data_IF_824932229910
#
_entry.id   IF_824932229910
#
_cell.length_a   1.000
_cell.length_b   1.000
_cell.length_c   1.000
_cell.angle_alpha   90.00
_cell.angle_beta   90.00
_cell.angle_gamma   90.00
#
_symmetry.space_group_name_H-M   'P 1'
#
loop_
_entity.id
_entity.type
_entity.pdbx_description
1 polymer ?
#
# COMPACT_ATOMS: atom_id res chain seq x y z
N UNK A 1 -7.32 -9.94 11.66
CA UNK A 1 -8.21 -10.32 12.27
C UNK A 1 -8.27 -8.98 12.98
N UNK A 2 -8.37 -8.60 14.10
CA UNK A 2 -8.45 -7.18 14.59
C UNK A 2 -8.28 -5.97 13.88
N UNK A 3 -8.99 -6.00 12.81
CA UNK A 3 -8.89 -4.73 12.25
C UNK A 3 -10.07 -3.94 11.62
N UNK A 4 -10.46 -2.56 11.27
CA UNK A 4 -11.15 -1.37 10.74
C UNK A 4 -11.48 -1.49 9.11
N UNK A 5 -12.22 -1.95 8.99
CA UNK A 5 -12.35 -1.78 7.20
C UNK A 5 -13.57 -0.67 7.13
N UNK A 6 -13.19 0.20 5.85
CA UNK A 6 -13.98 1.43 5.35
C UNK A 6 -14.70 0.60 4.39
N UNK A 7 -15.64 1.93 4.05
CA UNK A 7 -16.92 1.28 2.74
C UNK A 7 -15.64 1.43 1.59
N UNK A 8 -16.73 0.39 0.72
CA UNK A 8 -16.33 1.01 -0.73
C UNK A 8 -14.67 -0.27 -0.65
N UNK A 9 -13.94 -0.67 0.12
CA UNK A 9 -12.88 -1.74 -0.18
C UNK A 9 -12.80 -2.44 -0.80
N UNK A 10 -12.19 -2.82 -1.36
CA UNK A 10 -12.08 -4.30 -2.86
C UNK A 10 -10.49 -5.25 -1.98
N UNK A 11 -10.67 -6.22 -1.29
CA UNK A 11 -9.81 -6.94 -0.64
C UNK A 11 -9.78 -8.64 -1.77
N UNK A 12 -8.94 -8.92 -2.12
CA UNK A 12 -8.94 -10.15 -2.92
C UNK A 12 -7.52 -11.10 -1.88
N UNK A 13 -7.83 -12.16 -1.66
CA UNK A 13 -6.63 -13.37 -0.73
C UNK A 13 -6.08 -12.76 -0.05
N UNK A 14 -6.02 -11.48 0.70
CA UNK A 14 -5.06 -10.87 1.87
C UNK A 14 -5.27 -11.15 2.93
N UNK A 15 -3.66 -10.81 3.71
CA UNK A 15 -3.89 -10.98 4.98
C UNK A 15 -3.90 -9.77 5.97
N UNK A 16 -4.99 -9.22 6.20
CA UNK A 16 -4.80 -7.93 7.34
C UNK A 16 -5.17 -8.22 8.67
N UNK A 17 -3.55 -7.63 9.61
CA UNK A 17 -3.90 -8.04 11.10
C UNK A 17 -3.97 -6.34 11.53
N UNK A 18 -4.06 -6.23 12.86
CA UNK A 18 -3.87 -4.95 13.72
C UNK A 18 -4.12 -3.69 12.89
N UNK A 19 -5.14 -3.59 11.83
CA UNK A 19 -5.05 -2.54 10.92
C UNK A 19 -6.23 -1.82 10.67
N UNK A 20 -6.06 -0.73 10.01
CA UNK A 20 -7.45 0.16 9.94
C UNK A 20 -7.02 0.68 7.86
N UNK A 21 -8.21 0.22 7.31
CA UNK A 21 -8.26 0.57 6.11
C UNK A 21 -9.13 1.55 5.62
N UNK A 22 -8.90 2.95 5.39
CA UNK A 22 -10.18 4.17 5.09
C UNK A 22 -10.74 3.33 3.38
N UNK A 23 -11.78 4.39 3.25
CA UNK A 23 -12.84 4.50 2.41
C UNK A 23 -11.58 3.98 0.84
N UNK A 24 -12.53 3.14 0.13
CA UNK A 24 -12.24 2.40 -1.11
C UNK A 24 -10.99 2.08 -0.90
N UNK A 25 -10.35 1.60 0.05
CA UNK A 25 -9.15 1.14 -0.41
C UNK A 25 -9.12 -0.33 -1.30
N UNK A 26 -7.80 -0.77 -1.79
CA UNK A 26 -7.73 -1.62 -3.23
C UNK A 26 -6.92 -2.86 -2.04
N UNK A 27 -6.41 -3.80 -1.73
CA UNK A 27 -6.14 -4.75 -1.45
C UNK A 27 -5.54 -5.94 -2.45
N UNK A 28 -4.43 -6.50 -3.03
CA UNK A 28 -4.39 -7.35 -4.24
C UNK A 28 -4.30 -8.79 -3.60
N UNK A 29 -4.10 -9.74 -4.43
CA UNK A 29 -4.00 -10.98 -3.71
C UNK A 29 -2.75 -11.17 -3.22
N UNK A 30 -2.56 -12.24 -2.30
CA UNK A 30 -1.24 -12.46 -1.38
C UNK A 30 -0.43 -11.28 -0.99
N UNK A 31 -1.19 -9.85 -0.70
CA UNK A 31 -0.61 -9.12 0.11
C UNK A 31 -1.01 -9.31 1.27
N UNK A 32 -0.12 -8.68 2.47
CA UNK A 32 0.24 -9.02 3.41
C UNK A 32 0.09 -7.22 4.47
N UNK A 33 -0.85 -7.46 5.28
CA UNK A 33 -0.98 -5.67 5.95
C UNK A 33 -0.84 -6.05 7.16
N UNK A 34 0.08 -5.92 8.05
CA UNK A 34 0.11 -5.79 9.33
C UNK A 34 0.87 -4.36 10.37
N UNK A 35 -0.34 -4.18 11.38
CA UNK A 35 0.25 -2.99 12.29
C UNK A 35 0.27 -1.42 11.32
N UNK A 36 -0.66 -1.28 10.10
CA UNK A 36 -0.77 -0.40 9.22
C UNK A 36 -2.16 0.10 9.20
N UNK A 37 -1.76 1.50 8.93
CA UNK A 37 -3.19 2.67 8.32
C UNK A 37 -3.10 3.05 7.10
N UNK A 38 -3.80 2.63 6.63
CA UNK A 38 -4.68 3.08 5.17
C UNK A 38 -5.44 4.12 5.09
N UNK A 39 -4.91 5.11 4.67
CA UNK A 39 -5.75 6.31 4.45
C UNK A 39 -7.07 6.22 3.56
N UNK A 40 -6.85 5.26 2.58
CA UNK A 40 -7.57 5.24 1.41
C UNK A 40 -7.38 5.58 0.25
N UNK A 41 -8.73 6.30 -0.28
CA UNK A 41 -8.57 6.72 -2.27
C UNK A 41 -9.98 7.90 -1.90
N UNK A 42 -9.57 8.55 -2.42
CA UNK A 42 -10.77 9.62 -2.76
C UNK A 42 -11.61 8.84 -4.00
N UNK A 43 -11.06 8.23 -4.89
CA UNK A 43 -12.13 7.97 -6.15
C UNK A 43 -11.66 6.47 -6.21
N UNK A 44 -12.72 5.95 -6.75
CA UNK A 44 -12.12 4.42 -7.84
C UNK A 44 -11.30 4.61 -9.54
N UNK A 45 -10.33 3.46 -9.15
CA UNK A 45 -10.18 3.45 -10.72
C UNK A 45 -10.62 2.42 -11.84
N UNK A 46 -10.35 2.56 -12.87
CA UNK A 46 -11.10 1.63 -14.10
C UNK A 46 -10.51 0.48 -13.68
N UNK A 47 -11.31 -0.43 -12.85
CA UNK A 47 -10.97 -1.84 -12.67
C UNK A 47 -11.25 -2.71 -13.30
N UNK A 48 -11.59 -2.64 -14.88
CA UNK A 48 -12.32 -3.36 -15.97
C UNK A 48 -10.70 -3.71 -16.55
N UNK A 49 -9.96 -2.38 -16.72
CA UNK A 49 -8.62 -2.42 -17.11
C UNK A 49 -7.38 -3.20 -16.45
N UNK A 50 -7.72 -3.00 -15.16
CA UNK A 50 -7.08 -4.05 -14.34
C UNK A 50 -6.81 -5.28 -14.54
N UNK A 51 -8.35 -5.43 -14.41
CA UNK A 51 -8.01 -7.12 -14.48
C UNK A 51 -8.04 -7.82 -15.45
N UNK A 52 -7.75 -7.38 -16.69
CA UNK A 52 -7.05 -7.74 -17.88
C UNK A 52 -5.89 -8.42 -18.18
N UNK A 53 -5.72 -8.30 -16.68
CA UNK A 53 -4.16 -9.34 -16.53
C UNK A 53 -2.84 -8.91 -16.44
N UNK A 54 -2.54 -7.24 -16.70
CA UNK A 54 -1.27 -6.59 -16.87
C UNK A 54 -1.38 -5.69 -15.38
N UNK A 55 -1.52 -6.87 -13.75
CA UNK A 55 -1.56 -6.18 -12.89
C UNK A 55 -0.44 -5.78 -12.48
N UNK A 56 0.96 -6.35 -12.21
CA UNK A 56 2.08 -6.38 -12.55
C UNK A 56 3.07 -5.23 -13.64
N UNK A 57 2.08 -4.14 -14.36
CA UNK A 57 3.17 -3.53 -15.09
C UNK A 57 3.57 -2.59 -14.73
N UNK A 58 5.17 -2.32 -14.02
CA UNK A 58 5.42 -1.09 -14.35
C UNK A 58 4.98 0.39 -14.86
N UNK A 59 4.43 0.49 -15.85
CA UNK A 59 3.97 1.53 -16.37
C UNK A 59 2.16 2.42 -15.39
N UNK A 60 1.94 1.23 -15.04
CA UNK A 60 0.54 1.47 -14.68
C UNK A 60 0.64 1.22 -13.46
N UNK A 61 0.83 1.84 -11.98
CA UNK A 61 0.73 1.30 -10.97
C UNK A 61 -0.66 1.40 -10.80
N UNK A 62 -1.56 0.65 -10.41
CA UNK A 62 -2.95 0.87 -9.83
C UNK A 62 -2.87 1.60 -8.30
N UNK A 63 -3.93 2.51 -8.15
CA UNK A 63 -4.49 2.49 -6.81
C UNK A 63 -4.50 1.29 -5.75
N UNK A 64 -3.80 1.85 -4.68
CA UNK A 64 -3.90 0.95 -3.60
C UNK A 64 -2.83 -0.38 -3.26
N UNK A 65 -2.91 -1.49 -2.75
CA UNK A 65 -1.82 -2.01 -2.70
C UNK A 65 -1.45 -3.22 -3.75
N UNK A 66 -0.61 -3.64 -4.13
CA UNK A 66 -0.37 -4.58 -5.41
C UNK A 66 -0.20 -6.14 -5.21
N UNK A 67 -0.11 -6.83 -5.26
CA UNK A 67 0.19 -8.82 -5.50
C UNK A 67 1.17 -8.48 -4.84
N UNK A 68 1.37 -9.40 -3.88
CA UNK A 68 2.31 -10.07 -2.93
C UNK A 68 3.19 -9.21 -2.21
N UNK A 69 2.64 -8.02 -2.45
CA UNK A 69 3.17 -7.07 -1.11
C UNK A 69 3.03 -6.95 0.43
N UNK A 70 3.96 -6.30 0.82
CA UNK A 70 3.97 -6.86 2.75
C UNK A 70 4.34 -5.44 2.65
N UNK A 71 3.31 -4.92 3.85
CA UNK A 71 3.25 -3.54 4.48
C UNK A 71 2.93 -3.88 6.23
N UNK A 72 4.15 -3.55 6.74
CA UNK A 72 4.29 -3.48 8.20
C UNK A 72 4.67 -2.32 8.86
N UNK A 73 3.99 -2.06 9.92
CA UNK A 73 4.00 -0.77 10.66
C UNK A 73 4.38 0.12 9.71
N UNK A 74 3.42 0.71 8.72
CA UNK A 74 3.41 2.03 8.36
C UNK A 74 2.33 2.80 8.09
N UNK A 75 2.18 3.94 7.66
CA UNK A 75 1.30 4.74 7.10
C UNK A 75 0.84 4.92 6.25
N UNK A 76 -0.09 4.90 5.29
CA UNK A 76 -0.30 5.08 3.58
C UNK A 76 -0.93 6.05 3.77
N UNK A 77 -0.59 7.35 2.86
CA UNK A 77 -1.52 8.28 2.73
C UNK A 77 -2.48 7.98 1.77
N UNK A 78 -3.25 9.37 1.54
CA UNK A 78 -4.30 8.87 0.51
C UNK A 78 -4.25 9.02 -0.84
N UNK A 79 -4.47 8.08 -1.86
CA UNK A 79 -4.42 8.07 -3.15
C UNK A 79 -2.66 7.33 -3.17
N UNK A 80 -2.44 6.86 -2.47
CA UNK A 80 -1.39 6.27 -3.02
C UNK A 80 -0.77 5.06 -3.64
N UNK A 81 -0.21 4.79 -4.38
CA UNK A 81 0.10 3.53 -5.83
C UNK A 81 0.86 2.63 -4.95
N UNK A 82 0.87 1.31 -4.88
CA UNK A 82 1.68 0.91 -4.50
C UNK A 82 2.03 -0.70 -5.56
N UNK A 83 2.83 -0.96 -5.92
CA UNK A 83 2.95 -1.59 -7.20
C UNK A 83 3.01 -3.18 -6.31
N UNK A 84 3.23 -3.95 -7.03
CA UNK A 84 2.99 -5.40 -7.22
C UNK A 84 5.10 -5.65 -6.47
N UNK A 85 4.90 -6.95 -5.38
CA UNK A 85 5.93 -7.20 -4.78
C UNK A 85 6.81 -6.11 -4.14
N UNK A 86 6.02 -5.44 -3.50
CA UNK A 86 6.43 -4.20 -2.75
C UNK A 86 6.96 -4.64 -1.25
N UNK A 87 7.93 -4.19 -0.30
CA UNK A 87 7.99 -4.65 0.65
C UNK A 87 8.46 -3.59 1.85
N UNK A 88 7.64 -2.73 2.58
CA UNK A 88 7.20 -1.70 3.08
C UNK A 88 7.24 -2.31 4.49
N UNK A 89 8.94 -2.85 5.26
CA UNK A 89 9.01 -3.14 6.70
C UNK A 89 10.08 -2.76 7.05
N UNK A 90 10.91 -1.92 6.61
CA UNK A 90 11.53 -1.18 7.14
C UNK A 90 12.95 -1.69 7.45
N UNK A 91 13.51 -2.55 6.65
CA UNK A 91 14.44 -3.50 6.72
C UNK A 91 15.61 -3.24 7.32
N UNK A 92 16.21 -2.53 7.05
CA UNK A 92 17.07 -2.08 7.77
C UNK A 92 17.07 -1.04 9.63
N UNK A 93 15.72 -1.09 9.96
CA UNK A 93 15.65 -0.62 11.36
C UNK A 93 15.55 0.94 11.06
N UNK A 94 15.74 1.65 10.36
CA UNK A 94 15.96 3.07 10.32
C UNK A 94 14.77 3.81 11.06
N UNK A 95 15.17 4.30 12.38
CA UNK A 95 14.69 5.48 13.02
C UNK A 95 13.88 6.78 12.11
N UNK A 96 14.82 7.57 11.45
CA UNK A 96 15.04 8.54 10.68
C UNK A 96 15.08 8.85 9.43
N UNK A 97 14.51 9.14 8.41
CA UNK A 97 15.00 8.98 6.73
C UNK A 97 13.67 10.16 6.52
N UNK A 98 14.33 11.21 5.77
CA UNK A 98 13.23 11.34 4.60
C UNK A 98 13.76 11.52 3.35
N UNK A 99 12.91 10.67 2.66
CA UNK A 99 12.97 10.48 1.31
C UNK A 99 11.66 11.16 0.54
N UNK A 100 10.91 11.96 0.45
CA UNK A 100 10.08 12.68 -0.05
C UNK A 100 10.21 12.55 -1.90
N UNK A 101 11.12 12.44 -2.11
CA UNK A 101 12.12 12.30 -3.51
C UNK A 101 11.74 10.62 -4.30
N UNK A 102 11.49 9.91 -3.21
CA UNK A 102 10.84 8.65 -3.59
C UNK A 102 9.59 8.37 -3.30
N UNK A 103 8.50 9.44 -2.72
CA UNK A 103 7.49 8.72 -1.97
C UNK A 103 6.93 8.72 -0.70
N UNK A 104 8.09 8.50 0.25
CA UNK A 104 7.89 8.07 1.66
C UNK A 104 8.88 9.18 2.48
N UNK A 105 8.71 9.20 3.72
CA UNK A 105 9.67 9.03 4.66
C UNK A 105 9.64 8.26 5.97
N UNK A 106 10.16 8.20 6.76
CA UNK A 106 10.45 7.41 8.56
C UNK A 106 10.48 8.33 9.35
N UNK A 107 9.40 8.05 10.35
CA UNK A 107 10.05 9.22 11.43
C UNK A 107 9.45 7.29 12.98
N UNK A 108 10.29 7.55 13.75
CA UNK A 108 10.44 6.49 14.73
C UNK A 108 10.04 5.15 14.40
N UNK A 109 10.93 4.63 13.37
CA UNK A 109 10.67 3.67 12.59
C UNK A 109 9.69 3.23 11.87
N UNK A 110 8.74 3.61 12.04
CA UNK A 110 7.38 3.69 11.02
C UNK A 110 7.52 4.79 9.49
N UNK A 111 7.47 3.87 8.51
CA UNK A 111 7.43 4.16 7.18
C UNK A 111 5.72 5.07 7.11
N UNK A 112 6.14 6.29 6.40
CA UNK A 112 4.86 7.11 5.87
C UNK A 112 5.39 7.44 4.30
N UNK A 113 4.30 6.77 3.63
CA UNK A 113 4.24 6.61 2.02
C UNK A 113 3.20 8.08 1.79
N UNK A 114 3.40 8.87 1.12
CA UNK A 114 2.90 10.06 1.19
C UNK A 114 1.76 10.16 0.71
N UNK A 115 1.13 11.33 0.74
CA UNK A 115 -0.01 11.56 -0.57
C UNK A 115 -0.01 11.60 -2.23
N UNK A 116 -0.53 10.34 -2.72
CA UNK A 116 -0.31 10.57 -4.17
C UNK A 116 0.94 10.02 -4.86
N UNK A 117 1.78 9.53 -3.88
CA UNK A 117 2.88 8.70 -4.28
C UNK A 117 2.62 7.62 -5.13
N UNK A 118 3.93 7.05 -5.83
CA UNK A 118 4.25 6.11 -6.63
C UNK A 118 5.37 5.25 -6.24
N UNK A 119 4.63 4.37 -5.34
CA UNK A 119 5.88 2.93 -5.15
C UNK A 119 6.22 2.01 -6.34
N UNK A 120 7.11 1.65 -7.06
CA UNK A 120 7.21 1.27 -8.12
C UNK A 120 7.19 -0.55 -7.65
N UNK A 121 6.99 -1.30 -8.42
CA UNK A 121 6.61 -2.92 -8.28
C UNK A 121 8.19 -3.55 -8.08
N UNK A 122 8.09 -4.12 -6.72
CA UNK A 122 9.73 -4.71 -6.37
C UNK A 122 10.62 -3.97 -5.48
N UNK A 123 10.09 -2.66 -4.75
CA UNK A 123 10.47 -1.58 -4.39
C UNK A 123 10.60 -2.53 -2.50
N UNK A 124 11.64 -2.27 -1.95
CA UNK A 124 12.05 -2.60 -0.76
C UNK A 124 12.11 -1.54 0.52
N UNK A 125 11.62 -1.21 1.63
CA UNK A 125 11.75 -0.13 2.18
C UNK A 125 12.30 -0.77 3.54
#
# INVERSE_FOLDING_TARGET
>A
TESLIGEGCVLKDCRISHSVLGVRSRIEGGATIEDTLIMGSDFYEDYAERESGLACDDSQVPLGIGKDSVVRRAIIDKNARIGCNVHIVNKDRVEEANRENLGFYIRSGIVVVLKNALIVDGTVI
#
